data_IF_902658407785
#
_entry.id   IF_902658407785
#
_cell.length_a   1.000
_cell.length_b   1.000
_cell.length_c   1.000
_cell.angle_alpha   90.00
_cell.angle_beta   90.00
_cell.angle_gamma   90.00
#
_symmetry.space_group_name_H-M   'P 1'
#
loop_
_entity.id
_entity.type
_entity.pdbx_description
1 polymer ?
#
# COMPACT_ATOMS: atom_id res chain seq x y z
N UNK A 1 11.04 -19.36 23.06
CA UNK A 1 10.71 -19.05 21.94
C UNK A 1 10.26 -17.83 21.22
N UNK A 2 11.12 -17.11 20.16
CA UNK A 2 10.88 -15.75 20.05
C UNK A 2 10.03 -15.56 19.03
N UNK A 3 9.18 -14.93 18.93
CA UNK A 3 8.00 -14.88 18.33
C UNK A 3 8.33 -13.42 16.66
N UNK A 4 7.71 -13.85 15.88
CA UNK A 4 7.75 -13.36 14.51
C UNK A 4 7.27 -12.16 14.47
N UNK A 5 8.01 -11.05 14.24
CA UNK A 5 7.30 -9.60 14.13
C UNK A 5 6.38 -9.83 13.18
N UNK A 6 5.19 -9.69 13.48
CA UNK A 6 3.94 -9.10 12.17
C UNK A 6 4.30 -7.89 11.31
N UNK A 7 3.16 -8.12 10.06
CA UNK A 7 2.97 -6.92 9.41
C UNK A 7 1.74 -7.16 9.05
N UNK A 8 0.68 -6.03 8.19
CA UNK A 8 -0.29 -6.46 7.90
C UNK A 8 -0.26 -5.56 6.04
N UNK A 9 -0.99 -5.68 5.31
CA UNK A 9 -1.47 -5.04 4.34
C UNK A 9 -2.15 -3.49 4.51
N UNK A 10 -1.69 -2.14 4.90
CA UNK A 10 -1.98 -0.90 4.98
C UNK A 10 -2.46 -0.33 3.62
N UNK A 11 -2.05 -0.67 1.94
CA UNK A 11 -2.69 0.11 0.88
C UNK A 11 -2.48 -0.87 -0.08
N UNK A 12 -3.48 -0.77 -1.01
CA UNK A 12 -3.05 -1.53 -2.54
C UNK A 12 -3.31 0.16 -2.93
N UNK A 13 -1.87 -0.04 -4.11
CA UNK A 13 -1.84 1.03 -4.93
C UNK A 13 -2.29 0.81 -6.07
N UNK A 14 -2.90 1.49 -7.09
CA UNK A 14 -3.57 0.94 -8.01
C UNK A 14 -3.39 2.69 -9.71
N UNK A 15 -2.89 2.13 -10.48
CA UNK A 15 -2.50 3.14 -11.45
C UNK A 15 -4.05 3.34 -12.11
N UNK A 16 -4.81 4.79 -12.27
CA UNK A 16 -5.87 5.41 -12.80
C UNK A 16 -5.72 6.28 -13.35
N UNK A 17 -6.42 6.63 -15.03
CA UNK A 17 -6.53 7.44 -15.87
C UNK A 17 -7.03 8.62 -15.22
N UNK A 18 -8.08 8.41 -14.82
CA UNK A 18 -8.95 9.45 -14.08
C UNK A 18 -9.24 9.52 -12.79
N UNK A 19 -8.13 10.14 -11.95
CA UNK A 19 -8.20 10.27 -10.82
C UNK A 19 -9.61 10.93 -9.73
N UNK A 20 -9.56 11.57 -10.42
CA UNK A 20 -11.16 12.41 -9.80
C UNK A 20 -12.76 11.33 -9.92
N UNK A 21 -12.56 10.83 -10.60
CA UNK A 21 -13.92 9.53 -10.99
C UNK A 21 -13.68 8.47 -9.82
N UNK A 22 -12.44 8.35 -9.61
CA UNK A 22 -12.01 6.98 -8.71
C UNK A 22 -12.20 7.53 -7.09
N UNK A 23 -11.95 9.02 -7.09
CA UNK A 23 -11.85 9.58 -5.45
C UNK A 23 -13.68 9.66 -5.50
N UNK A 24 -14.27 10.26 -6.50
CA UNK A 24 -15.37 10.66 -6.23
C UNK A 24 -16.12 8.97 -6.21
N UNK A 25 -16.13 7.70 -7.20
CA UNK A 25 -16.48 6.83 -6.59
C UNK A 25 -16.93 5.90 -5.39
N UNK A 26 -15.33 6.43 -4.96
CA UNK A 26 -14.89 5.47 -4.00
C UNK A 26 -15.36 6.34 -2.65
N UNK A 27 -15.83 7.65 -2.54
CA UNK A 27 -16.20 8.24 -1.48
C UNK A 27 -17.51 8.58 -1.65
N UNK A 28 -18.23 8.83 -2.68
CA UNK A 28 -19.59 8.62 -3.11
C UNK A 28 -20.58 7.03 -2.94
N UNK A 29 -19.89 5.99 -3.00
CA UNK A 29 -20.15 4.79 -3.36
C UNK A 29 -20.23 4.05 -1.60
N UNK A 30 -18.86 4.21 -1.78
CA UNK A 30 -18.71 3.66 -0.68
C UNK A 30 -18.25 4.03 0.78
N UNK A 31 -18.13 5.47 0.35
CA UNK A 31 -18.04 6.37 2.00
C UNK A 31 -16.77 6.24 2.58
N UNK A 32 -15.35 5.92 1.85
CA UNK A 32 -14.26 6.04 1.72
C UNK A 32 -13.54 7.41 1.70
N UNK A 33 -12.98 8.25 2.95
CA UNK A 33 -12.53 9.28 3.47
C UNK A 33 -10.83 9.42 3.04
N UNK A 34 -10.74 10.84 2.86
CA UNK A 34 -9.39 10.83 2.47
C UNK A 34 -8.44 11.03 3.76
N UNK A 35 -7.48 10.19 3.57
CA UNK A 35 -6.18 9.87 4.61
C UNK A 35 -5.17 10.93 3.97
N UNK A 36 -4.80 11.08 2.98
CA UNK A 36 -3.64 11.99 2.76
C UNK A 36 -3.30 12.25 1.15
N UNK A 37 -2.93 13.62 0.39
CA UNK A 37 -2.98 13.80 -0.70
C UNK A 37 -1.42 13.71 -1.16
N UNK A 38 -1.38 13.13 -2.36
CA UNK A 38 0.26 14.08 -2.94
C UNK A 38 -0.17 14.98 -3.89
N UNK A 39 0.10 16.60 -3.85
CA UNK A 39 -0.11 17.62 -4.98
C UNK A 39 -1.45 18.15 -4.03
N UNK A 40 -2.23 18.91 -4.65
CA UNK A 40 -3.48 19.66 -4.45
C UNK A 40 -4.86 18.87 -3.92
N UNK A 41 -5.54 18.95 -3.13
CA UNK A 41 -6.28 18.18 -2.88
C UNK A 41 -7.75 18.12 -4.30
N UNK A 42 -7.71 19.26 -4.78
CA UNK A 42 -8.89 19.48 -5.50
C UNK A 42 -7.99 19.08 -7.09
N UNK A 43 -6.35 18.85 -7.24
CA UNK A 43 -6.29 17.93 -8.56
C UNK A 43 -5.01 17.16 -7.75
N UNK A 44 -4.76 16.03 -7.53
CA UNK A 44 -3.76 15.26 -6.94
C UNK A 44 -3.71 14.53 -7.21
N UNK A 45 -2.12 13.98 -7.43
CA UNK A 45 -1.02 13.17 -8.44
C UNK A 45 -1.67 11.85 -7.88
N UNK A 46 -1.71 11.69 -6.36
CA UNK A 46 -1.80 10.27 -5.35
C UNK A 46 -2.70 10.65 -4.94
N UNK A 47 -3.78 9.69 -4.48
CA UNK A 47 -4.87 9.97 -3.57
C UNK A 47 -5.02 8.51 -2.44
N UNK A 48 -4.77 8.99 -0.49
CA UNK A 48 -4.87 7.64 0.07
C UNK A 48 -6.72 7.46 0.53
N UNK A 49 -7.15 6.59 0.46
CA UNK A 49 -7.96 6.60 1.23
C UNK A 49 -7.63 6.01 2.54
N UNK A 50 -8.50 6.77 3.61
CA UNK A 50 -8.76 5.59 5.10
C UNK A 50 -9.54 3.84 4.64
N UNK A 51 -8.53 3.13 5.10
CA UNK A 51 -8.92 1.93 4.41
C UNK A 51 -8.71 1.36 2.96
N UNK A 52 -7.56 2.24 2.76
CA UNK A 52 -6.16 1.01 1.84
C UNK A 52 -6.41 1.11 0.56
N UNK A 53 -6.95 2.10 -0.39
CA UNK A 53 -6.90 1.89 -1.37
C UNK A 53 -6.01 3.58 -1.54
N UNK A 54 -5.11 2.92 -2.60
CA UNK A 54 -4.14 4.70 -2.81
C UNK A 54 -4.78 4.89 -4.20
N UNK A 55 -4.64 5.99 -4.71
CA UNK A 55 -4.75 5.69 -6.77
C UNK A 55 -3.54 6.75 -7.15
N UNK A 56 -2.91 6.46 -8.15
CA UNK A 56 -1.78 7.07 -8.91
C UNK A 56 -2.30 7.39 -10.00
N UNK A 57 -2.17 8.86 -10.33
CA UNK A 57 -3.23 9.55 -11.38
C UNK A 57 -1.94 9.15 -12.60
N UNK A 58 -2.66 8.16 -13.59
CA UNK A 58 -1.75 7.72 -14.93
C UNK A 58 -2.55 7.95 -16.15
N UNK A 59 -2.63 9.55 -16.27
CA UNK A 59 -3.39 9.92 -17.50
C UNK A 59 -3.28 8.87 -18.80
N UNK A 60 -1.89 8.15 -18.87
CA UNK A 60 -1.80 8.11 -20.50
C UNK A 60 -1.34 6.21 -20.04
N UNK A 61 -1.85 5.94 -18.95
CA UNK A 61 -1.78 4.17 -18.69
C UNK A 61 -2.80 3.65 -19.65
N UNK A 62 -1.97 2.63 -20.28
CA UNK A 62 -2.75 2.18 -21.43
C UNK A 62 -3.26 0.86 -20.84
N UNK A 63 -3.46 0.56 -19.83
CA UNK A 63 -4.08 -1.04 -19.81
C UNK A 63 -5.44 -0.86 -19.14
N UNK A 64 -6.40 -2.26 -18.13
CA UNK A 64 -7.43 -1.75 -17.87
C UNK A 64 -6.99 -0.94 -16.56
N UNK A 65 -8.21 -0.17 -16.28
CA UNK A 65 -7.98 0.15 -14.78
C UNK A 65 -8.27 -0.33 -13.63
N UNK A 66 -7.65 -0.15 -12.73
CA UNK A 66 -6.99 -1.03 -11.92
C UNK A 66 -5.98 -1.32 -11.98
N UNK A 67 -4.89 -1.40 -12.56
CA UNK A 67 -3.89 -2.13 -12.27
C UNK A 67 -3.30 -2.33 -11.22
N UNK A 68 -2.95 -2.82 -10.59
CA UNK A 68 -1.96 -3.31 -9.41
C UNK A 68 -0.28 -2.54 -9.06
N UNK A 69 -0.35 -1.72 -8.72
CA UNK A 69 1.50 -1.12 -8.90
C UNK A 69 2.25 -1.56 -8.15
N UNK A 70 1.28 -1.46 -6.62
CA UNK A 70 2.23 -2.15 -5.20
C UNK A 70 1.12 -2.78 -4.21
N UNK A 71 1.74 -3.44 -2.94
CA UNK A 71 0.99 -3.26 -1.73
C UNK A 71 1.78 -2.83 -0.82
N UNK A 72 1.38 -1.54 -0.28
CA UNK A 72 1.87 -1.09 1.12
C UNK A 72 2.00 -1.93 2.52
N UNK A 73 2.85 -2.83 2.86
CA UNK A 73 2.79 -3.11 4.24
C UNK A 73 3.58 -2.24 5.12
N UNK A 74 2.45 -2.83 6.35
CA UNK A 74 3.18 -1.81 7.70
C UNK A 74 3.77 -3.05 8.48
N UNK A 75 5.20 -3.03 8.66
CA UNK A 75 5.88 -4.09 9.41
C UNK A 75 5.93 -3.37 10.94
N UNK A 76 5.68 -4.22 11.40
CA UNK A 76 6.33 -4.22 13.19
C UNK A 76 7.90 -3.58 13.68
N UNK A 77 8.66 -4.76 13.19
CA UNK A 77 10.37 -4.41 13.18
C UNK A 77 10.31 -4.95 11.13
N UNK A 78 10.64 -3.91 10.68
CA UNK A 78 11.04 -3.26 9.21
C UNK A 78 12.28 -3.85 9.52
N UNK A 79 13.69 -3.83 9.64
CA UNK A 79 15.01 -4.36 9.67
C UNK A 79 14.72 -5.91 9.81
N UNK A 80 14.16 -6.74 10.93
CA UNK A 80 13.99 -7.78 10.67
C UNK A 80 13.26 -8.49 9.24
N UNK A 81 12.15 -7.81 9.24
CA UNK A 81 11.35 -7.97 7.78
C UNK A 81 12.30 -8.37 6.74
N UNK A 82 12.89 -7.27 6.66
CA UNK A 82 14.13 -7.33 5.44
C UNK A 82 14.83 -7.95 5.45
N UNK A 83 15.43 -8.49 6.58
CA UNK A 83 16.51 -9.49 7.09
C UNK A 83 16.24 -10.93 6.41
N UNK A 84 14.82 -11.22 7.14
CA UNK A 84 13.99 -12.51 6.60
C UNK A 84 13.42 -12.37 4.78
N UNK A 85 13.28 -11.78 4.43
CA UNK A 85 13.35 -11.42 2.97
C UNK A 85 14.32 -11.70 2.40
N UNK A 86 15.41 -11.78 2.73
CA UNK A 86 16.92 -11.89 1.89
C UNK A 86 16.55 -13.34 1.31
N UNK A 87 16.16 -14.44 1.89
CA UNK A 87 16.58 -15.99 2.04
C UNK A 87 15.42 -16.11 1.09
N UNK A 88 14.43 -15.36 0.38
CA UNK A 88 13.40 -15.74 -0.71
C UNK A 88 13.74 -15.31 -2.22
N UNK A 89 14.44 -14.78 -1.96
CA UNK A 89 14.93 -14.25 -3.93
C UNK A 89 14.83 -13.06 -3.99
N UNK A 90 14.49 -12.33 -3.53
CA UNK A 90 13.33 -10.56 -3.97
C UNK A 90 14.95 -9.91 -4.22
N UNK A 91 14.51 -8.90 -4.88
CA UNK A 91 15.60 -7.61 -5.29
C UNK A 91 14.69 -6.71 -4.78
N UNK A 92 16.10 -5.53 -4.80
CA UNK A 92 15.68 -4.50 -4.02
C UNK A 92 15.53 -3.26 -5.26
N UNK A 93 14.72 -3.02 -5.30
CA UNK A 93 14.02 -1.78 -6.32
C UNK A 93 14.92 -0.20 -6.23
N UNK A 94 14.51 0.34 -7.05
CA UNK A 94 15.33 1.54 -7.24
C UNK A 94 14.60 2.21 -6.27
N UNK A 95 13.52 2.51 -5.98
CA UNK A 95 13.28 3.20 -4.88
C UNK A 95 13.25 3.28 -3.54
N UNK A 96 13.79 2.40 -3.00
CA UNK A 96 14.90 1.93 -1.64
C UNK A 96 15.03 0.45 -1.35
N UNK A 97 15.73 0.61 -0.59
CA UNK A 97 15.81 -1.03 0.08
C UNK A 97 14.73 -1.22 1.22
N UNK A 98 13.64 -0.71 1.14
CA UNK A 98 12.49 -1.00 2.14
C UNK A 98 11.46 -1.34 0.31
N UNK A 99 11.78 -1.59 -1.09
CA UNK A 99 10.90 -2.00 -1.84
C UNK A 99 11.71 -2.45 -2.46
N UNK A 100 10.84 -3.72 -2.64
CA UNK A 100 11.06 -5.05 -2.73
C UNK A 100 10.14 -5.81 -3.88
N UNK A 101 11.05 -6.40 -4.93
CA UNK A 101 10.36 -7.19 -5.66
C UNK A 101 10.32 -8.82 -5.95
N UNK A 102 9.30 -9.29 -5.40
CA UNK A 102 9.39 -10.72 -5.66
C UNK A 102 9.56 -11.29 -7.34
N UNK A 103 10.06 -12.67 -6.76
CA UNK A 103 10.09 -13.62 -7.93
C UNK A 103 9.01 -13.77 -8.81
N UNK A 104 7.99 -13.20 -8.54
CA UNK A 104 6.96 -13.25 -9.81
C UNK A 104 6.37 -11.76 -10.08
N UNK A 105 7.10 -10.76 -9.88
CA UNK A 105 6.70 -9.09 -10.21
C UNK A 105 6.26 -9.16 -9.30
N UNK A 106 5.51 -9.23 -8.33
CA UNK A 106 5.01 -8.30 -7.44
C UNK A 106 5.83 -7.61 -6.60
N UNK A 107 5.44 -6.25 -6.76
CA UNK A 107 6.37 -4.82 -5.84
C UNK A 107 5.85 -4.67 -4.64
N UNK A 108 6.40 -4.23 -3.41
CA UNK A 108 6.07 -4.94 -2.16
C UNK A 108 6.76 -3.72 -1.52
N UNK A 109 6.32 -2.71 -0.72
CA UNK A 109 6.50 -1.20 0.01
C UNK A 109 6.79 -1.87 1.58
N UNK A 110 7.71 -2.05 2.28
CA UNK A 110 7.97 -2.43 3.56
C UNK A 110 7.61 -0.81 4.49
N UNK A 111 7.12 -0.63 5.10
CA UNK A 111 7.17 0.14 5.90
C UNK A 111 6.99 0.27 7.54
N UNK A 112 7.92 0.94 8.08
CA UNK A 112 8.11 0.77 9.80
C UNK A 112 6.96 1.47 10.42
N UNK A 113 6.10 0.57 10.44
CA UNK A 113 4.56 0.84 11.98
C UNK A 113 5.36 1.73 13.27
N UNK A 114 4.49 2.06 13.75
CA UNK A 114 4.72 2.94 15.12
C UNK A 114 4.25 2.23 15.91
N UNK A 115 4.04 2.29 17.16
CA UNK A 115 3.74 2.02 18.49
C UNK A 115 3.41 0.72 18.34
N UNK A 116 1.98 0.42 18.76
CA UNK A 116 1.24 -1.02 18.34
C UNK A 116 0.04 -1.00 17.52
N UNK A 117 0.57 -0.20 16.01
CA UNK A 117 -0.41 -0.29 15.00
C UNK A 117 -0.33 -1.66 14.42
N UNK A 118 0.20 -2.25 14.07
CA UNK A 118 0.30 -3.85 13.54
C UNK A 118 -0.29 -4.61 14.51
N UNK A 119 -0.26 -5.08 15.98
CA UNK A 119 -1.12 -5.67 16.72
C UNK A 119 -2.40 -5.02 16.87
N UNK A 120 -2.82 -3.63 16.89
CA UNK A 120 -4.13 -3.20 16.43
C UNK A 120 -4.66 -3.63 15.28
N UNK A 121 -4.56 -3.67 14.34
CA UNK A 121 -4.89 -4.04 13.21
C UNK A 121 -5.15 -5.27 13.05
N UNK A 122 -4.06 -5.81 13.74
CA UNK A 122 -4.10 -7.62 13.32
C UNK A 122 -5.30 -8.14 14.31
N UNK A 123 -5.49 -7.35 15.56
CA UNK A 123 -6.73 -7.77 16.57
C UNK A 123 -8.58 -7.34 16.05
N UNK A 124 -8.36 -6.49 14.93
CA UNK A 124 -9.42 -6.58 14.49
C UNK A 124 -10.44 -7.63 13.47
N UNK A 125 -11.16 -7.90 13.60
CA UNK A 125 -11.89 -9.31 13.05
C UNK A 125 -13.24 -8.92 12.46
N UNK A 126 -12.73 -8.59 11.00
CA UNK A 126 -13.22 -7.92 9.36
C UNK A 126 -14.68 -8.61 9.09
N UNK A 127 -14.70 -9.54 9.60
CA UNK A 127 -15.85 -10.34 9.73
C UNK A 127 -16.37 -10.45 10.28
N UNK A 128 -16.75 -9.99 11.88
CA UNK A 128 -17.62 -10.89 12.88
C UNK A 128 -18.62 -9.87 12.70
#
# INVERSE_FOLDING_TARGET
MKSIPKAYVEHVAIWVRDIHWHVRFFHDVLGMTMRETEGPVDNPKQYWTLGGMQFIASPDFAGPEGRLAHLGVMCEDLEAALAAAKAFGVEEMPQGRNWLRLPDGLAVEFIQASGDAVAAALAINPRA
#
